data_IF_822665030947
#
_entry.id   IF_822665030947
#
_cell.length_a   1.000
_cell.length_b   1.000
_cell.length_c   1.000
_cell.angle_alpha   90.00
_cell.angle_beta   90.00
_cell.angle_gamma   90.00
#
_symmetry.space_group_name_H-M   'P 1'
#
loop_
_entity.id
_entity.type
_entity.pdbx_description
1 polymer ?
#
# COMPACT_ATOMS: atom_id res chain seq x y z
N UNK A 1 -14.03 -1.89 -27.94
CA UNK A 1 -13.69 -3.63 -27.75
C UNK A 1 -12.48 -3.34 -26.70
N UNK A 2 -12.50 -2.81 -25.44
CA UNK A 2 -11.50 -2.36 -24.97
C UNK A 2 -11.35 -3.67 -24.05
N UNK A 3 -9.64 -4.59 -23.89
CA UNK A 3 -9.19 -5.52 -23.44
C UNK A 3 -9.43 -5.29 -21.83
N UNK A 4 -9.94 -5.97 -21.36
CA UNK A 4 -10.34 -5.93 -19.67
C UNK A 4 -8.90 -6.45 -19.19
N UNK A 5 -8.15 -5.91 -18.90
CA UNK A 5 -6.93 -6.75 -18.38
C UNK A 5 -6.96 -6.16 -17.08
N UNK A 6 -7.64 -7.03 -16.08
CA UNK A 6 -7.62 -7.68 -14.53
C UNK A 6 -6.22 -6.71 -14.56
N UNK A 7 -6.82 -5.63 -13.60
CA UNK A 7 -5.61 -5.14 -12.94
C UNK A 7 -4.89 -5.68 -11.82
N UNK A 8 -3.63 -6.52 -11.66
CA UNK A 8 -3.41 -7.52 -10.67
C UNK A 8 -1.67 -6.68 -10.26
N UNK A 9 -1.55 -6.86 -9.17
CA UNK A 9 -0.37 -6.34 -8.34
C UNK A 9 0.15 -7.62 -7.50
N UNK A 10 1.25 -7.92 -8.35
CA UNK A 10 1.79 -8.90 -7.36
C UNK A 10 2.58 -8.99 -6.23
N UNK A 11 2.35 -9.72 -5.19
CA UNK A 11 2.40 -9.45 -3.39
C UNK A 11 3.93 -9.03 -3.15
N UNK A 12 4.75 -9.28 -3.78
CA UNK A 12 6.10 -9.59 -3.66
C UNK A 12 6.82 -7.83 -4.14
N UNK A 13 6.28 -7.07 -4.97
CA UNK A 13 6.50 -6.12 -5.67
C UNK A 13 5.79 -4.88 -5.63
N UNK A 14 5.01 -4.68 -4.63
CA UNK A 14 4.94 -2.97 -3.87
C UNK A 14 5.29 -2.11 -3.53
N UNK A 15 5.69 -1.68 -4.88
CA UNK A 15 6.24 -0.68 -5.54
C UNK A 15 5.48 0.56 -5.19
N UNK A 16 5.93 2.21 -5.45
CA UNK A 16 5.58 3.04 -5.27
C UNK A 16 4.04 3.58 -6.31
N UNK A 17 4.33 3.16 -7.41
CA UNK A 17 3.26 3.05 -8.50
C UNK A 17 2.42 1.97 -8.09
N UNK A 18 2.50 0.98 -7.30
CA UNK A 18 1.73 -0.07 -7.24
C UNK A 18 0.50 0.47 -5.76
N UNK A 19 0.88 1.04 -4.93
CA UNK A 19 0.70 1.88 -4.03
C UNK A 19 -0.30 3.02 -4.23
N UNK A 20 -0.31 3.61 -5.03
CA UNK A 20 -0.69 4.44 -5.77
C UNK A 20 -2.03 4.11 -6.69
N UNK A 21 -1.93 3.22 -7.50
CA UNK A 21 -3.00 2.31 -8.09
C UNK A 21 -3.85 1.55 -7.12
N UNK A 22 -3.40 1.11 -5.65
CA UNK A 22 -4.53 0.70 -4.42
C UNK A 22 -5.14 2.16 -3.74
N UNK A 23 -4.79 3.79 -3.74
CA UNK A 23 -5.09 4.22 -3.08
C UNK A 23 -6.28 5.19 -4.60
N UNK A 24 -5.79 4.76 -6.01
CA UNK A 24 -6.99 5.30 -6.43
C UNK A 24 -7.90 3.99 -6.58
N UNK A 25 -7.98 3.01 -6.51
CA UNK A 25 -8.70 2.18 -5.94
C UNK A 25 -9.45 1.99 -5.08
N UNK A 26 -9.03 2.51 -3.69
CA UNK A 26 -9.44 2.94 -2.27
C UNK A 26 -10.37 3.83 -2.60
N UNK A 27 -10.18 4.86 -3.08
CA UNK A 27 -10.79 6.12 -3.05
C UNK A 27 -12.39 6.03 -3.66
N UNK A 28 -12.74 4.74 -4.18
CA UNK A 28 -13.35 4.69 -4.97
C UNK A 28 -14.46 3.47 -3.64
N UNK A 29 -14.22 3.31 -2.17
CA UNK A 29 -14.79 2.09 -1.41
C UNK A 29 -15.16 2.76 0.16
N UNK A 30 -16.12 2.19 0.52
CA UNK A 30 -16.62 2.68 1.64
C UNK A 30 -15.80 2.17 3.10
N UNK A 31 -14.64 1.55 2.75
CA UNK A 31 -13.70 1.96 3.78
C UNK A 31 -12.11 2.66 3.30
N UNK A 32 -11.53 3.59 3.57
CA UNK A 32 -10.55 4.17 2.84
C UNK A 32 -8.85 4.06 3.66
N UNK A 33 -9.56 2.44 4.15
CA UNK A 33 -7.95 1.56 5.07
C UNK A 33 -7.07 1.14 4.24
N UNK A 34 -7.41 0.62 3.14
CA UNK A 34 -5.91 0.43 2.42
C UNK A 34 -5.25 1.59 1.54
N UNK A 35 -5.95 2.27 1.14
CA UNK A 35 -5.36 3.78 0.86
C UNK A 35 -5.10 4.72 1.94
N UNK A 36 -5.39 4.61 3.39
CA UNK A 36 -4.52 4.91 4.41
C UNK A 36 -2.97 4.63 4.61
N UNK A 37 -3.46 2.96 4.11
CA UNK A 37 -1.96 2.22 5.00
C UNK A 37 -1.21 2.28 3.87
N UNK A 38 -1.60 2.36 2.44
CA UNK A 38 -0.89 2.52 0.98
C UNK A 38 0.11 4.08 1.34
N UNK A 39 -1.02 5.35 1.92
CA UNK A 39 -0.30 6.50 2.24
C UNK A 39 0.84 6.60 2.83
N UNK A 40 1.04 5.74 4.59
CA UNK A 40 1.71 5.79 5.24
C UNK A 40 2.60 4.90 4.87
N UNK A 41 2.76 4.01 4.31
CA UNK A 41 3.81 3.22 3.73
C UNK A 41 4.67 4.07 2.30
N UNK A 42 4.06 4.79 1.96
CA UNK A 42 4.74 6.07 1.01
C UNK A 42 5.43 6.47 1.63
N UNK A 43 5.27 7.73 2.98
CA UNK A 43 5.86 8.38 3.56
C UNK A 43 6.87 7.91 4.05
N UNK A 44 6.62 6.81 4.73
CA UNK A 44 8.21 5.80 5.85
C UNK A 44 8.87 5.87 4.56
N UNK A 45 8.57 5.37 3.15
CA UNK A 45 9.59 5.05 1.86
C UNK A 45 10.04 6.48 1.86
N UNK A 46 9.40 7.30 1.48
CA UNK A 46 9.74 8.61 1.61
C UNK A 46 10.62 9.29 2.82
N UNK A 47 10.41 8.98 4.15
CA UNK A 47 11.27 9.54 4.90
C UNK A 47 12.66 8.64 5.06
N UNK A 48 12.91 7.22 4.83
CA UNK A 48 13.60 6.57 4.50
C UNK A 48 15.08 7.06 3.60
N UNK A 49 14.29 7.67 2.08
CA UNK A 49 15.05 7.75 0.95
C UNK A 49 15.72 9.35 1.36
N UNK A 50 15.23 10.17 2.09
CA UNK A 50 15.48 11.31 3.02
C UNK A 50 16.59 11.61 3.62
N UNK A 51 16.40 10.91 4.83
CA UNK A 51 17.34 10.64 5.47
C UNK A 51 18.68 9.51 4.94
N UNK A 52 18.38 9.14 4.36
CA UNK A 52 19.96 8.15 3.62
C UNK A 52 20.37 9.38 2.61
N UNK A 53 19.80 9.99 2.12
CA UNK A 53 20.65 11.00 0.94
C UNK A 53 21.52 12.59 2.34
N UNK A 54 20.24 12.69 3.75
CA UNK A 54 21.16 13.93 4.45
C UNK A 54 22.38 13.41 4.87
N UNK A 55 22.89 11.76 4.69
CA UNK A 55 24.26 11.49 4.91
C UNK A 55 25.33 11.98 4.34
N UNK A 56 24.81 12.62 2.62
CA UNK A 56 25.75 13.43 2.33
C UNK A 56 25.79 14.68 2.21
N UNK A 57 25.16 15.38 2.88
CA UNK A 57 24.55 16.60 3.39
C UNK A 57 25.39 17.11 4.37
N UNK A 58 25.20 16.11 5.64
CA UNK A 58 25.72 16.66 6.70
C UNK A 58 26.23 15.02 7.56
N UNK A 59 27.97 15.23 7.01
CA UNK A 59 28.17 13.80 7.50
C UNK A 59 28.82 13.97 8.97
N UNK A 60 28.95 14.97 9.28
CA UNK A 60 29.24 15.15 10.89
C UNK A 60 27.69 14.30 11.53
N UNK A 61 26.72 14.45 11.04
CA UNK A 61 25.20 13.65 11.83
C UNK A 61 25.28 12.33 11.18
N UNK A 62 25.98 11.94 10.58
CA UNK A 62 25.72 10.45 9.72
C UNK A 62 25.30 9.36 10.57
N UNK A 63 25.90 9.41 12.02
CA UNK A 63 25.00 8.28 12.64
C UNK A 63 24.03 8.45 12.96
N UNK A 64 23.35 9.40 13.21
CA UNK A 64 21.77 10.09 13.53
C UNK A 64 21.14 9.60 12.12
N UNK A 65 21.47 10.02 11.07
CA UNK A 65 20.39 9.84 9.86
C UNK A 65 20.50 8.36 9.36
N UNK A 66 21.78 7.75 9.48
CA UNK A 66 21.79 5.86 9.31
C UNK A 66 21.03 5.58 10.25
N UNK A 67 20.69 5.81 11.34
CA UNK A 67 19.89 5.39 12.75
C UNK A 67 18.25 5.60 12.47
N UNK A 68 18.38 6.93 11.99
CA UNK A 68 16.55 7.01 11.25
C UNK A 68 16.53 6.57 10.23
N UNK A 69 17.74 6.02 9.50
CA UNK A 69 16.94 5.49 7.88
C UNK A 69 16.72 3.96 8.48
N UNK A 70 17.11 3.04 9.58
CA UNK A 70 17.46 2.02 9.68
C UNK A 70 15.97 1.87 10.20
N UNK A 71 15.71 2.36 11.53
CA UNK A 71 14.18 2.80 12.17
C UNK A 71 12.84 2.86 10.78
N UNK A 72 13.30 4.12 9.93
CA UNK A 72 12.24 3.64 8.68
C UNK A 72 12.22 2.71 7.91
N UNK A 73 12.72 2.05 8.03
CA UNK A 73 12.84 0.64 7.30
C UNK A 73 12.47 -0.45 7.98
N UNK A 74 12.62 -0.75 9.14
CA UNK A 74 11.48 -1.40 9.86
C UNK A 74 10.17 -0.93 9.92
N UNK A 75 9.81 0.37 10.25
CA UNK A 75 8.12 0.86 9.99
C UNK A 75 8.07 0.46 8.35
N UNK A 76 8.82 0.40 7.60
CA UNK A 76 8.55 -0.35 6.48
C UNK A 76 7.98 -1.53 6.29
N UNK A 77 9.20 -2.09 6.47
CA UNK A 77 8.36 -3.64 6.70
C UNK A 77 7.51 -4.19 7.34
N UNK A 78 6.86 -3.41 8.74
CA UNK A 78 5.67 -4.01 9.57
C UNK A 78 4.27 -3.19 8.94
N UNK A 79 4.40 -2.18 8.24
CA UNK A 79 3.51 -1.60 7.34
C UNK A 79 3.19 -2.34 5.99
N UNK A 80 4.25 -2.84 5.05
CA UNK A 80 4.18 -3.80 4.06
C UNK A 80 3.41 -5.06 4.68
N UNK A 81 4.07 -5.74 5.64
CA UNK A 81 3.34 -6.93 6.04
C UNK A 81 1.59 -6.99 6.30
N UNK A 82 1.14 -5.74 7.17
CA UNK A 82 0.19 -5.13 7.87
C UNK A 82 -1.05 -5.15 6.45
N UNK A 83 -0.38 -4.49 5.47
CA UNK A 83 -1.04 -4.45 3.86
C UNK A 83 -1.27 -5.71 3.75
N UNK A 84 -0.09 -6.65 3.55
CA UNK A 84 -0.60 -7.77 2.71
C UNK A 84 -1.59 -8.60 3.63
N UNK A 85 -1.73 -8.84 5.19
CA UNK A 85 -2.66 -9.19 5.77
C UNK A 85 -3.80 -8.71 5.87
N UNK A 86 -3.96 -7.52 5.78
CA UNK A 86 -5.38 -6.52 5.14
C UNK A 86 -5.82 -7.49 3.68
N UNK A 87 -5.35 -6.95 2.64
CA UNK A 87 -5.07 -7.76 1.48
C UNK A 87 -5.84 -9.23 1.38
N UNK A 88 -5.24 -9.97 2.63
CA UNK A 88 -5.08 -11.44 2.60
C UNK A 88 -6.71 -11.72 3.46
N UNK A 89 -7.13 -11.17 4.58
CA UNK A 89 -8.31 -10.97 5.19
C UNK A 89 -9.80 -10.20 4.49
N UNK A 90 -9.17 -9.44 3.15
CA UNK A 90 -10.02 -8.82 2.66
C UNK A 90 -10.51 -10.01 1.24
N UNK A 91 -9.38 -11.14 1.00
CA UNK A 91 -9.55 -11.84 0.02
C UNK A 91 -9.41 -11.36 -1.47
N UNK A 92 -8.36 -10.35 -1.14
CA UNK A 92 -8.19 -9.46 -2.50
C UNK A 92 -7.17 -10.08 -3.37
N UNK A 93 -5.84 -11.17 -2.40
CA UNK A 93 -4.95 -11.72 -2.89
C UNK A 93 -5.49 -12.94 -3.42
N UNK A 94 -5.04 -13.98 -4.89
CA UNK A 94 -5.40 -14.82 -5.34
C UNK A 94 -4.48 -16.05 -5.19
N UNK A 95 -4.60 -17.02 -5.45
CA UNK A 95 -3.68 -18.27 -5.54
C UNK A 95 -2.33 -18.39 -5.91
N UNK A 96 -1.91 -17.26 -6.37
CA UNK A 96 -1.11 -16.95 -7.59
C UNK A 96 0.14 -15.65 -6.45
N UNK A 97 -0.80 -15.22 -5.30
CA UNK A 97 0.22 -13.66 -5.15
C UNK A 97 0.28 -12.89 -5.75
N UNK A 98 -1.46 -12.63 -6.28
CA UNK A 98 -1.47 -11.55 -6.86
C UNK A 98 -2.78 -10.33 -5.95
N UNK A 99 -2.68 -9.27 -5.81
CA UNK A 99 -3.72 -8.26 -5.19
C UNK A 99 -4.75 -8.00 -6.39
N UNK A 100 -5.84 -8.17 -6.44
CA UNK A 100 -7.16 -8.08 -7.84
C UNK A 100 -7.13 -6.64 -8.00
N UNK A 101 -6.82 -5.41 -7.91
CA UNK A 101 -7.61 -4.26 -8.49
C UNK A 101 -8.76 -4.21 -8.54
N UNK A 102 -9.59 -4.73 -9.29
CA UNK A 102 -10.98 -4.46 -10.09
C UNK A 102 -12.00 -5.57 -8.50
N UNK A 103 -11.27 -6.12 -7.54
CA UNK A 103 -12.05 -7.30 -6.66
C UNK A 103 -12.00 -6.26 -5.27
N UNK A 104 -11.15 -5.18 -4.97
CA UNK A 104 -10.83 -3.81 -4.36
C UNK A 104 -12.57 -3.19 -4.50
N UNK A 105 -12.62 -2.81 -5.42
CA UNK A 105 -13.89 -1.86 -6.13
C UNK A 105 -14.98 -2.44 -5.96
N UNK A 106 -15.15 -3.58 -6.09
CA UNK A 106 -16.08 -4.61 -6.68
C UNK A 106 -16.71 -5.16 -4.73
N UNK A 107 -16.21 -5.46 -3.73
CA UNK A 107 -16.16 -5.91 -2.78
C UNK A 107 -16.59 -4.12 -1.98
N UNK A 108 -16.15 -3.30 -2.31
CA UNK A 108 -16.78 -1.98 -1.64
C UNK A 108 -17.52 -1.71 -2.36
N UNK A 109 -18.33 -2.24 -3.42
CA UNK A 109 -19.62 -1.64 -4.08
C UNK A 109 -20.80 -2.89 -3.29
N UNK A 110 -20.38 -3.35 -3.40
CA UNK A 110 -21.03 -5.27 -2.47
C UNK A 110 -21.47 -4.25 -0.74
N UNK A 111 -20.54 -4.11 -0.19
CA UNK A 111 -20.75 -3.68 0.92
C UNK A 111 -21.25 -2.13 1.47
N UNK A 112 -21.30 -1.47 0.84
CA UNK A 112 -22.02 -0.12 0.70
C UNK A 112 -23.57 -0.22 0.11
N UNK A 113 -23.48 -1.40 -0.84
CA UNK A 113 -25.04 -2.21 -1.32
C UNK A 113 -25.73 -2.47 -0.05
N UNK A 114 -25.15 -3.63 0.48
CA UNK A 114 -25.35 -4.03 1.73
C UNK A 114 -26.25 -3.33 2.94
N UNK A 115 -25.61 -1.86 3.29
CA UNK A 115 -25.34 -1.04 4.53
C UNK A 115 -26.68 -0.17 4.19
N UNK A 116 -27.12 -0.01 2.60
CA UNK A 116 -28.31 1.03 2.76
C UNK A 116 -29.33 -0.56 1.81
N UNK A 117 -29.42 -1.56 1.73
CA UNK A 117 -30.26 -2.42 2.30
C UNK A 117 -30.71 -3.30 0.45
N UNK A 118 -29.71 -3.26 0.03
CA UNK A 118 -30.23 -3.62 -1.52
C UNK A 118 -28.51 -4.75 -1.84
N UNK A 119 -28.95 -5.60 -1.26
CA UNK A 119 -28.13 -6.44 -1.27
C UNK A 119 -28.34 -8.18 -1.05
#
# INVERSE_FOLDING_TARGET
>A
MMSDTKRTIKVSDISDEALIEICRAAEVVACECPGYLARILRQVRTFRNYTTNCIEQFPEDAETHLWLAERAEQAEMLLHQTMIELMQKESLIDDSEYIILDKLSERARVTALKQIGIG
#
